data_IF_887099850378
#
_entry.id   IF_887099850378
#
_cell.length_a   1.000
_cell.length_b   1.000
_cell.length_c   1.000
_cell.angle_alpha   90.00
_cell.angle_beta   90.00
_cell.angle_gamma   90.00
#
_symmetry.space_group_name_H-M   'P 1'
#
loop_
_entity.id
_entity.type
_entity.pdbx_description
1 polymer ?
#
# COMPACT_ATOMS: atom_id res chain seq x y z
N UNK A 1 18.69 17.69 -1.48
CA UNK A 1 19.22 19.02 -1.73
C UNK A 1 20.74 18.76 -1.75
N UNK A 2 21.18 18.87 -0.32
CA UNK A 2 22.85 19.30 0.02
C UNK A 2 23.51 18.15 -1.03
N UNK A 3 23.35 16.86 -1.51
CA UNK A 3 24.12 16.10 -1.92
C UNK A 3 24.09 15.91 -3.40
N UNK A 4 23.17 16.32 -4.01
CA UNK A 4 22.35 15.95 -5.04
C UNK A 4 21.55 16.47 -6.31
N UNK A 5 21.56 18.42 -5.00
CA UNK A 5 20.96 20.14 -5.74
C UNK A 5 19.28 19.31 -5.70
N UNK A 6 18.85 18.66 -5.77
CA UNK A 6 17.67 18.25 -6.96
C UNK A 6 16.79 16.68 -6.36
N UNK A 7 15.69 16.97 -6.18
CA UNK A 7 14.66 15.86 -6.71
C UNK A 7 14.06 15.65 -7.64
N UNK A 8 13.53 14.06 -8.52
CA UNK A 8 12.94 14.42 -9.15
C UNK A 8 12.20 13.17 -9.43
N UNK A 9 12.19 12.72 -8.04
CA UNK A 9 10.68 11.48 -8.01
C UNK A 9 10.84 11.37 -6.54
N UNK A 10 10.05 11.05 -6.05
CA UNK A 10 9.29 10.42 -4.89
C UNK A 10 9.11 8.95 -4.74
N UNK A 11 8.86 8.15 -3.88
CA UNK A 11 8.88 7.33 -3.98
C UNK A 11 8.16 6.80 -2.62
N UNK A 12 6.49 7.07 -2.20
CA UNK A 12 5.76 7.02 -0.87
C UNK A 12 5.26 5.56 -0.66
N UNK A 13 6.73 4.81 -0.37
CA UNK A 13 6.47 3.63 0.31
C UNK A 13 6.54 3.33 1.48
N UNK A 14 6.91 3.95 2.40
CA UNK A 14 6.78 3.77 3.86
C UNK A 14 5.13 3.28 4.81
N UNK A 15 5.11 2.55 5.03
CA UNK A 15 3.31 1.87 5.65
C UNK A 15 3.80 1.13 6.62
N UNK A 16 2.85 0.64 7.65
CA UNK A 16 2.50 -0.15 8.59
C UNK A 16 0.80 -0.73 8.50
N UNK A 17 1.12 -2.11 9.05
CA UNK A 17 -0.05 -2.50 9.08
C UNK A 17 -0.20 -3.18 10.38
N UNK A 18 -0.87 -3.21 11.37
CA UNK A 18 -2.20 -4.06 12.65
C UNK A 18 -3.48 -4.65 11.75
N UNK A 19 -3.41 -5.66 11.36
CA UNK A 19 -4.72 -6.67 11.17
C UNK A 19 -5.20 -6.62 12.65
N UNK A 20 -6.68 -6.05 12.32
CA UNK A 20 -7.54 -5.77 13.45
C UNK A 20 -9.19 -5.74 12.75
N UNK A 21 -10.00 -6.77 13.28
CA UNK A 21 -11.63 -6.86 13.46
C UNK A 21 -12.16 -5.46 13.95
N UNK A 22 -12.78 -5.05 13.15
CA UNK A 22 -14.04 -4.27 14.04
C UNK A 22 -14.36 -4.33 15.32
N UNK A 23 -14.67 -5.01 15.58
CA UNK A 23 -15.38 -5.80 16.83
C UNK A 23 -14.98 -6.98 17.15
N UNK A 24 -14.39 -7.48 18.25
CA UNK A 24 -14.44 -9.11 18.65
C UNK A 24 -15.93 -9.34 18.85
N UNK A 25 -16.11 -10.24 17.90
CA UNK A 25 -17.70 -10.56 17.75
C UNK A 25 -17.32 -12.32 17.98
N UNK A 26 -15.95 -12.87 17.90
CA UNK A 26 -15.56 -13.94 18.38
C UNK A 26 -15.70 -14.35 20.49
N UNK A 27 -14.96 -12.96 20.96
CA UNK A 27 -14.87 -12.92 22.55
C UNK A 27 -13.57 -13.56 22.72
N UNK A 28 -12.72 -14.25 22.09
CA UNK A 28 -12.05 -14.73 21.81
C UNK A 28 -10.56 -13.80 22.32
N UNK A 29 -10.44 -13.41 21.47
CA UNK A 29 -9.02 -12.53 21.15
C UNK A 29 -9.21 -11.08 21.08
N UNK A 30 -9.53 -10.61 22.34
CA UNK A 30 -9.96 -9.09 22.87
C UNK A 30 -8.77 -8.52 22.15
N UNK A 31 -7.23 -8.67 22.36
CA UNK A 31 -6.57 -7.99 21.34
C UNK A 31 -6.26 -7.53 19.81
N UNK A 32 -6.85 -8.67 19.15
CA UNK A 32 -7.25 -8.33 17.48
C UNK A 32 -8.38 -7.27 17.72
N UNK A 33 -9.11 -6.52 18.16
CA UNK A 33 -10.19 -5.63 18.04
C UNK A 33 -9.52 -4.59 17.52
N UNK A 34 -10.13 -3.46 17.07
CA UNK A 34 -9.43 -2.39 16.67
C UNK A 34 -9.36 -1.37 17.74
N UNK A 35 -8.15 -0.93 18.20
CA UNK A 35 -8.22 0.18 18.95
C UNK A 35 -7.64 1.64 18.64
N UNK A 36 -8.35 2.57 19.11
CA UNK A 36 -7.89 3.87 18.72
C UNK A 36 -6.29 4.03 18.53
N UNK A 37 -5.89 3.47 19.56
CA UNK A 37 -4.17 3.42 19.09
C UNK A 37 -3.91 2.83 17.63
N UNK A 38 -4.31 1.60 17.74
CA UNK A 38 -3.90 0.94 16.25
C UNK A 38 -4.74 1.81 14.96
N UNK A 39 -5.48 2.10 15.37
CA UNK A 39 -6.19 3.18 14.43
C UNK A 39 -5.00 4.90 14.14
N UNK A 40 -5.26 5.54 14.70
CA UNK A 40 -4.69 6.53 14.73
C UNK A 40 -2.67 6.28 14.06
N UNK A 41 -2.14 5.04 14.63
CA UNK A 41 -1.00 4.45 14.17
C UNK A 41 -0.84 4.44 12.78
N UNK A 42 -1.87 3.99 12.17
CA UNK A 42 -2.09 3.28 10.87
C UNK A 42 -2.27 4.95 9.92
N UNK A 43 -2.90 5.54 10.31
CA UNK A 43 -3.35 6.74 9.98
C UNK A 43 -2.53 7.85 9.98
N UNK A 44 -1.47 7.92 10.89
CA UNK A 44 -0.65 9.07 11.21
C UNK A 44 0.82 8.13 9.88
N UNK A 45 0.73 7.09 9.91
CA UNK A 45 2.19 6.69 9.29
C UNK A 45 1.63 6.54 7.47
N UNK A 46 0.50 5.81 7.47
CA UNK A 46 0.08 5.88 6.43
C UNK A 46 -0.27 6.82 5.09
N UNK A 47 -1.25 7.84 6.32
CA UNK A 47 -1.87 8.71 5.22
C UNK A 47 -1.45 9.61 5.08
N UNK A 48 -0.98 10.11 6.92
CA UNK A 48 -0.83 11.24 7.00
C UNK A 48 0.64 12.16 6.81
N UNK A 49 1.93 10.57 6.74
CA UNK A 49 3.00 10.64 6.73
C UNK A 49 2.80 10.75 5.08
N UNK A 50 2.23 10.19 4.21
CA UNK A 50 2.13 10.46 2.66
C UNK A 50 1.87 11.72 2.51
N UNK A 51 1.47 12.58 2.99
CA UNK A 51 0.72 13.97 2.85
C UNK A 51 2.14 14.81 3.06
N UNK A 52 2.23 14.37 4.15
CA UNK A 52 3.40 15.30 4.71
C UNK A 52 4.97 15.46 3.51
N UNK A 53 4.75 14.73 3.38
CA UNK A 53 6.43 14.15 2.62
C UNK A 53 5.99 14.43 1.09
N UNK A 54 5.07 14.03 0.87
CA UNK A 54 4.77 14.58 -0.73
C UNK A 54 4.41 16.33 -0.99
N UNK A 55 4.01 16.69 -0.16
CA UNK A 55 3.99 18.08 0.08
C UNK A 55 5.32 18.69 0.16
N UNK A 56 6.06 18.58 0.82
CA UNK A 56 7.40 18.66 1.31
C UNK A 56 7.92 18.63 -0.10
N UNK A 57 8.24 17.65 -0.89
CA UNK A 57 8.45 16.79 -2.05
C UNK A 57 7.84 17.92 -3.23
N UNK A 58 6.74 18.08 -3.48
CA UNK A 58 6.27 18.60 -4.16
C UNK A 58 6.84 19.71 -4.51
N UNK A 59 7.07 21.04 -3.73
CA UNK A 59 7.57 22.15 -3.19
C UNK A 59 8.82 22.24 -4.07
N UNK A 60 9.48 21.48 -4.22
CA UNK A 60 11.02 20.78 -4.98
C UNK A 60 10.92 21.12 -6.55
N UNK A 61 9.56 20.02 -6.53
CA UNK A 61 9.30 19.70 -8.17
C UNK A 61 8.79 20.74 -8.68
N UNK A 62 8.00 21.62 -8.12
CA UNK A 62 7.39 22.96 -8.77
C UNK A 62 8.34 23.59 -8.95
N UNK A 63 9.87 24.03 -8.86
CA UNK A 63 10.64 24.88 -9.31
C UNK A 63 11.46 24.30 -10.43
N UNK A 64 10.78 23.05 -10.84
CA UNK A 64 11.42 21.97 -11.78
C UNK A 64 10.48 22.06 -12.96
N UNK A 65 9.57 21.93 -12.77
CA UNK A 65 8.35 22.25 -13.08
C UNK A 65 8.14 20.34 -14.03
N UNK A 66 8.97 19.98 -13.31
CA UNK A 66 9.43 18.38 -13.78
C UNK A 66 9.05 17.31 -12.17
N UNK A 67 8.64 16.02 -12.19
CA UNK A 67 8.95 14.83 -11.73
C UNK A 67 8.13 13.79 -11.54
N UNK A 68 8.12 12.89 -10.83
CA UNK A 68 7.10 11.80 -11.00
C UNK A 68 6.62 11.61 -9.19
N UNK A 69 5.91 11.07 -8.88
CA UNK A 69 5.60 11.03 -7.57
C UNK A 69 4.68 9.40 -7.77
N UNK A 70 5.51 8.14 -6.97
CA UNK A 70 4.85 7.10 -6.93
C UNK A 70 3.71 6.55 -5.47
N UNK A 71 2.94 6.60 -4.94
CA UNK A 71 2.36 5.88 -4.19
C UNK A 71 2.03 4.90 -4.23
N UNK A 72 2.77 4.30 -2.48
CA UNK A 72 2.30 2.71 -2.87
C UNK A 72 1.04 2.22 -1.88
N UNK A 73 -0.23 2.16 -2.41
CA UNK A 73 -1.42 1.70 -1.99
C UNK A 73 -1.43 0.33 -1.63
N UNK A 74 -2.47 -0.37 -1.93
CA UNK A 74 -2.49 -2.07 -1.78
C UNK A 74 -3.93 -1.76 -2.74
N UNK A 75 -4.37 -3.26 -2.92
CA UNK A 75 -5.76 -4.10 -3.15
C UNK A 75 -6.66 -4.02 -2.50
N UNK A 76 -5.92 -4.07 -0.99
CA UNK A 76 -6.82 -4.18 -0.11
C UNK A 76 -7.51 -2.35 0.43
N UNK A 77 -6.66 -1.42 -0.39
CA UNK A 77 -7.40 -0.19 -0.67
C UNK A 77 -8.41 0.25 -2.05
N UNK A 78 -8.54 -0.61 -2.44
CA UNK A 78 -9.11 -0.82 -3.66
C UNK A 78 -10.81 -2.07 -3.62
N UNK A 79 -10.36 -2.89 -2.64
CA UNK A 79 -11.81 -3.82 -2.48
C UNK A 79 -12.00 -3.68 -0.81
N UNK A 80 -11.13 -3.25 -0.57
CA UNK A 80 -11.79 -3.67 1.18
C UNK A 80 -10.90 -5.00 1.54
N UNK A 81 -11.10 -5.66 2.93
CA UNK A 81 -10.17 -6.46 3.27
C UNK A 81 -10.46 -7.23 4.48
N UNK A 82 -11.17 -8.07 5.04
CA UNK A 82 -11.66 -8.86 6.21
C UNK A 82 -10.58 -8.87 7.58
N UNK A 83 -10.64 -7.99 8.36
CA UNK A 83 -9.98 -7.54 9.51
C UNK A 83 -8.32 -6.86 9.35
N UNK A 84 -9.25 -5.69 8.30
CA UNK A 84 -8.32 -4.88 7.85
C UNK A 84 -8.45 -3.35 7.63
N UNK A 85 -9.60 -3.71 8.09
CA UNK A 85 -10.45 -1.68 7.78
C UNK A 85 -10.13 -0.79 7.52
N UNK A 86 -9.10 -0.82 8.93
CA UNK A 86 -7.91 0.96 8.79
C UNK A 86 -7.01 0.74 8.29
N UNK A 87 -6.46 -0.27 8.10
CA UNK A 87 -5.26 -0.16 6.74
C UNK A 87 -6.41 0.07 5.51
N UNK A 88 -7.21 -0.73 5.13
CA UNK A 88 -7.89 -0.72 3.61
C UNK A 88 -8.25 0.77 3.84
N UNK A 89 -9.06 1.54 4.69
CA UNK A 89 -8.89 2.76 4.62
C UNK A 89 -8.18 3.77 4.19
N UNK A 90 -6.89 3.81 4.89
CA UNK A 90 -5.61 4.29 5.06
C UNK A 90 -5.49 4.04 3.24
N UNK A 91 -5.16 2.76 2.68
CA UNK A 91 -4.57 2.49 1.31
C UNK A 91 -5.74 3.12 0.29
N UNK A 92 -6.89 3.28 0.49
CA UNK A 92 -7.96 4.33 -0.49
C UNK A 92 -8.07 5.21 -0.49
N UNK A 93 -7.60 5.93 0.70
CA UNK A 93 -6.87 7.66 1.18
C UNK A 93 -5.68 7.64 0.13
N UNK A 94 -4.81 6.76 0.16
CA UNK A 94 -3.47 6.59 -1.35
C UNK A 94 -3.79 6.98 -2.36
N UNK A 95 -5.11 5.71 -2.72
CA UNK A 95 -5.74 5.74 -4.56
C UNK A 95 -6.38 7.18 -4.11
N UNK A 96 -6.99 7.66 -3.52
CA UNK A 96 -7.57 8.99 -3.69
C UNK A 96 -6.65 9.68 -3.91
N UNK A 97 -5.58 10.16 -3.08
CA UNK A 97 -4.52 11.50 -3.07
C UNK A 97 -4.01 10.98 -4.75
N UNK A 98 -3.83 10.06 -4.98
CA UNK A 98 -3.45 9.62 -6.40
C UNK A 98 -4.08 10.33 -7.42
N UNK A 99 -5.08 10.41 -7.67
CA UNK A 99 -6.17 10.69 -8.45
C UNK A 99 -6.33 12.69 -8.27
N UNK A 100 -6.20 12.77 -7.03
CA UNK A 100 -6.45 14.49 -7.27
C UNK A 100 -4.99 14.80 -7.34
N UNK A 101 -3.75 14.61 -6.87
CA UNK A 101 -2.86 15.38 -7.36
C UNK A 101 -2.30 15.14 -8.38
N UNK A 102 -2.77 13.93 -9.45
CA UNK A 102 -2.38 14.23 -10.69
C UNK A 102 -3.15 14.96 -11.42
N UNK A 103 -4.37 15.11 -11.00
CA UNK A 103 -4.98 16.52 -11.61
C UNK A 103 -4.42 17.81 -10.93
N UNK A 104 -4.18 17.74 -9.76
CA UNK A 104 -3.32 19.29 -9.61
C UNK A 104 -2.29 19.56 -9.81
N UNK A 105 -1.05 18.30 -10.06
CA UNK A 105 0.41 18.63 -10.48
C UNK A 105 0.55 18.37 -11.60
N UNK A 106 -0.59 17.64 -12.17
CA UNK A 106 -0.21 17.25 -14.24
C UNK A 106 0.10 18.77 -14.90
N UNK A 107 -0.90 20.14 -14.56
CA UNK A 107 -0.58 21.21 -15.32
C UNK A 107 1.22 21.65 -14.93
N UNK A 108 1.65 21.16 -14.09
CA UNK A 108 3.21 21.50 -14.08
C UNK A 108 4.04 20.59 -14.07
N UNK A 109 3.60 19.51 -15.27
CA UNK A 109 4.24 18.60 -15.96
C UNK A 109 5.35 17.16 -14.54
N UNK A 110 4.38 17.50 -13.45
CA UNK A 110 4.41 16.42 -11.70
C UNK A 110 3.73 15.24 -12.40
N UNK A 111 3.63 14.08 -12.23
CA UNK A 111 3.18 12.55 -12.97
C UNK A 111 2.95 11.84 -11.38
N UNK A 112 1.51 11.54 -11.52
CA UNK A 112 1.08 11.24 -9.94
C UNK A 112 0.64 9.27 -10.29
N UNK A 113 0.82 8.50 -9.64
CA UNK A 113 0.71 6.85 -10.05
C UNK A 113 1.15 6.43 -8.59
N UNK A 114 0.01 5.49 -8.75
CA UNK A 114 -0.32 4.97 -7.62
C UNK A 114 -0.04 3.45 -7.89
N UNK A 115 0.52 2.71 -7.38
CA UNK A 115 0.61 1.20 -6.97
C UNK A 115 0.18 0.12 -5.63
N UNK A 116 -0.54 -0.63 -6.30
CA UNK A 116 -1.63 -1.39 -5.30
C UNK A 116 -0.93 -2.63 -5.44
N UNK A 117 -0.05 -3.36 -4.79
CA UNK A 117 0.58 -4.31 -4.63
C UNK A 117 -1.10 -5.23 -3.60
N UNK A 118 -0.62 -6.67 -4.27
CA UNK A 118 -1.12 -7.74 -3.20
C UNK A 118 -0.34 -8.27 -2.01
N UNK A 119 -0.24 -9.88 -2.49
CA UNK A 119 0.49 -10.87 -1.58
C UNK A 119 1.26 -11.39 -2.41
N UNK A 120 2.25 -10.68 -1.27
CA UNK A 120 4.44 -10.69 -1.99
C UNK A 120 4.75 -11.35 -0.80
N UNK A 121 6.08 -12.09 -1.49
CA UNK A 121 6.94 -12.42 -0.60
C UNK A 121 6.91 -12.18 0.98
N UNK A 122 7.30 -13.27 1.88
CA UNK A 122 7.13 -13.09 3.55
C UNK A 122 8.41 -12.00 3.15
N UNK A 123 8.40 -10.89 4.19
CA UNK A 123 9.22 -9.81 4.75
C UNK A 123 9.26 -9.91 6.27
N UNK A 124 10.19 -9.47 7.08
CA UNK A 124 10.45 -9.37 8.24
C UNK A 124 9.08 -8.93 8.90
N UNK A 125 8.60 -7.77 8.26
CA UNK A 125 7.89 -6.94 8.46
C UNK A 125 5.81 -7.69 8.38
N UNK A 126 6.23 -8.56 8.32
CA UNK A 126 5.05 -9.73 8.22
C UNK A 126 5.23 -10.82 9.07
N UNK A 127 5.38 -10.82 9.89
CA UNK A 127 5.85 -11.50 11.01
C UNK A 127 4.60 -12.68 11.46
N UNK A 128 4.49 -13.77 11.97
CA UNK A 128 3.56 -14.89 12.19
C UNK A 128 2.28 -13.86 13.41
N UNK A 129 2.39 -13.24 13.93
CA UNK A 129 1.72 -12.44 14.98
C UNK A 129 0.60 -11.58 14.21
N UNK A 130 1.31 -11.43 13.04
CA UNK A 130 0.22 -10.65 11.64
C UNK A 130 -0.43 -11.49 11.03
N UNK A 131 -0.03 -12.20 10.93
CA UNK A 131 -0.39 -13.50 10.24
C UNK A 131 -2.08 -14.32 11.18
N UNK A 132 -1.36 -14.34 12.24
CA UNK A 132 -2.24 -15.32 13.31
C UNK A 132 -3.40 -14.01 13.51
N UNK A 133 -2.90 -12.86 13.63
CA UNK A 133 -4.51 -11.97 13.81
C UNK A 133 -5.04 -11.80 12.29
N UNK A 134 -4.72 -11.70 11.33
CA UNK A 134 -5.40 -12.46 9.70
C UNK A 134 -6.10 -13.50 9.68
N UNK A 135 -5.81 -14.30 10.41
CA UNK A 135 -6.15 -15.89 10.68
C UNK A 135 -7.76 -15.23 11.07
N UNK A 136 -7.42 -15.04 12.50
CA UNK A 136 -8.37 -14.57 13.48
C UNK A 136 -9.45 -13.79 12.95
N UNK A 137 -9.18 -12.97 12.15
CA UNK A 137 -10.10 -11.74 11.43
C UNK A 137 -10.95 -12.56 10.54
N UNK A 138 -10.60 -13.55 10.00
CA UNK A 138 -10.91 -14.52 9.24
C UNK A 138 -11.80 -15.62 9.36
N UNK A 139 -11.84 -15.90 10.38
CA UNK A 139 -12.58 -17.06 11.12
C UNK A 139 -12.21 -18.15 10.96
N UNK A 140 -10.41 -18.05 11.23
CA UNK A 140 -9.69 -19.44 11.04
C UNK A 140 -8.59 -19.34 12.24
N UNK A 141 -8.67 -20.67 12.72
CA UNK A 141 -8.10 -21.22 13.79
C UNK A 141 -6.76 -20.53 13.42
N UNK A 142 -6.45 -19.61 14.85
CA UNK A 142 -5.22 -18.99 15.09
C UNK A 142 -3.63 -19.47 15.22
N UNK A 143 -4.24 -20.76 15.82
CA UNK A 143 -2.87 -21.66 16.08
C UNK A 143 -2.49 -22.80 14.64
N UNK A 144 -3.59 -21.94 13.26
CA UNK A 144 -2.92 -22.68 12.19
C UNK A 144 -1.81 -22.12 12.09
N UNK A 145 -0.45 -22.90 11.37
CA UNK A 145 0.68 -22.98 10.87
C UNK A 145 0.50 -22.09 9.73
N UNK A 146 1.66 -20.19 10.22
CA UNK A 146 1.30 -19.40 9.21
C UNK A 146 1.59 -20.07 7.71
N UNK A 147 2.67 -21.09 8.08
CA UNK A 147 3.02 -21.77 6.01
C UNK A 147 1.75 -21.69 5.82
N UNK A 148 1.12 -22.67 6.72
CA UNK A 148 -0.99 -23.14 5.52
C UNK A 148 -1.37 -21.75 5.75
N UNK A 149 -1.32 -21.05 6.11
CA UNK A 149 -1.70 -19.59 6.15
C UNK A 149 -1.88 -19.08 4.61
N UNK A 150 -0.45 -19.24 4.46
CA UNK A 150 0.50 -19.05 2.87
C UNK A 150 0.20 -19.76 1.82
N UNK A 151 -0.02 -20.73 2.18
CA UNK A 151 -0.36 -21.86 1.10
C UNK A 151 -2.07 -21.91 0.50
N UNK A 152 -2.91 -20.87 1.63
CA UNK A 152 -4.39 -20.65 1.46
C UNK A 152 -4.08 -19.44 0.55
N UNK A 153 -3.51 -18.50 0.50
CA UNK A 153 -3.64 -17.28 -0.13
C UNK A 153 -3.11 -17.47 -1.61
N UNK A 154 -1.94 -18.83 -1.98
CA UNK A 154 -1.45 -19.25 -2.94
C UNK A 154 -2.79 -19.73 -4.05
N UNK A 155 -3.42 -20.24 -3.20
CA UNK A 155 -4.94 -20.96 -4.26
C UNK A 155 -5.66 -19.81 -4.67
N UNK A 156 -5.47 -19.03 -4.10
CA UNK A 156 -6.06 -17.37 -4.22
C UNK A 156 -5.78 -16.52 -5.46
N UNK A 157 -5.13 -16.88 -5.68
CA UNK A 157 -3.88 -15.93 -6.67
C UNK A 157 -3.85 -16.84 -8.57
N UNK A 158 -4.42 -15.67 -9.28
CA UNK A 158 -4.37 -16.77 -10.89
C UNK A 158 -2.84 -16.99 -11.13
N UNK A 159 -2.00 -16.39 -10.81
CA UNK A 159 -0.84 -16.63 -11.25
C UNK A 159 0.03 -18.10 -10.17
N UNK A 160 -0.89 -18.63 -9.26
CA UNK A 160 -0.75 -19.83 -8.62
C UNK A 160 0.52 -19.29 -7.47
N UNK A 161 1.18 -18.61 -7.32
CA UNK A 161 2.09 -17.82 -6.82
C UNK A 161 2.18 -16.48 -6.16
N UNK A 162 2.70 -15.88 -5.01
CA UNK A 162 3.00 -14.54 -4.38
C UNK A 162 3.96 -13.58 -5.76
N UNK A 163 3.74 -12.92 -5.31
CA UNK A 163 4.62 -11.61 -6.22
C UNK A 163 5.61 -11.55 -5.38
N UNK A 164 6.66 -11.40 -6.30
CA UNK A 164 8.51 -11.43 -5.82
C UNK A 164 7.94 -9.57 -5.65
N UNK A 165 9.45 -9.15 -4.36
CA UNK A 165 9.52 -7.79 -4.62
C UNK A 165 9.77 -7.00 -5.04
N UNK A 166 10.73 -7.51 -5.99
CA UNK A 166 11.39 -6.93 -7.15
C UNK A 166 10.64 -6.39 -8.47
N UNK A 167 9.45 -7.39 -8.34
CA UNK A 167 8.42 -7.07 -9.77
C UNK A 167 7.88 -5.81 -9.31
N UNK A 168 7.70 -5.24 -7.93
CA UNK A 168 6.74 -4.47 -7.50
C UNK A 168 8.06 -3.12 -7.78
N UNK A 169 9.17 -3.57 -7.54
CA UNK A 169 10.25 -2.43 -8.00
C UNK A 169 10.66 -2.05 -8.99
N UNK A 170 10.56 -3.08 -10.11
CA UNK A 170 10.87 -2.99 -11.50
C UNK A 170 9.57 -1.96 -12.23
N UNK A 171 8.12 -1.99 -11.75
CA UNK A 171 7.27 -1.12 -12.35
C UNK A 171 7.20 -0.14 -11.49
N UNK A 172 8.00 0.45 -10.60
CA UNK A 172 8.87 1.48 -9.85
C UNK A 172 9.40 2.49 -11.30
N UNK A 173 10.32 1.40 -11.23
CA UNK A 173 11.88 1.88 -11.84
C UNK A 173 10.81 2.41 -13.33
N UNK A 174 10.07 1.38 -14.01
CA UNK A 174 9.32 1.68 -15.13
C UNK A 174 8.54 2.93 -15.26
N UNK A 175 7.69 3.41 -14.20
CA UNK A 175 6.84 4.55 -14.00
C UNK A 175 7.73 6.04 -13.98
N UNK A 176 8.92 5.77 -13.17
CA UNK A 176 9.76 6.77 -12.92
C UNK A 176 10.15 7.23 -14.11
N UNK A 177 10.51 6.53 -15.39
CA UNK A 177 11.43 7.14 -16.30
C UNK A 177 10.53 7.68 -17.06
N UNK A 178 11.05 8.07 -18.79
CA UNK A 178 10.90 8.57 -19.48
C UNK A 178 9.59 7.42 -20.32
N UNK A 179 10.01 6.34 -20.46
CA UNK A 179 9.05 5.47 -20.86
C UNK A 179 7.37 5.69 -20.40
N UNK A 180 7.17 6.21 -19.69
CA UNK A 180 6.05 6.14 -18.51
C UNK A 180 5.41 7.72 -18.44
N UNK A 181 6.06 8.38 -19.69
CA UNK A 181 5.39 9.92 -19.71
C UNK A 181 4.02 10.25 -19.96
N UNK A 182 3.35 9.33 -20.17
CA UNK A 182 1.87 9.70 -20.41
C UNK A 182 0.92 9.00 -19.57
N UNK A 183 1.90 8.51 -18.16
CA UNK A 183 0.96 7.56 -16.83
C UNK A 183 0.93 8.25 -15.96
N UNK A 184 -0.03 8.39 -15.74
CA UNK A 184 -0.53 9.71 -14.42
C UNK A 184 -2.06 9.52 -13.99
N UNK A 185 -2.34 9.77 -13.00
CA UNK A 185 -3.78 9.61 -12.55
C UNK A 185 -4.17 8.68 -12.47
N UNK A 186 -3.34 7.30 -12.14
CA UNK A 186 -4.16 5.65 -12.21
C UNK A 186 -3.61 4.75 -11.12
N UNK A 187 -3.91 3.45 -10.36
CA UNK A 187 -3.45 3.17 -9.56
C UNK A 187 -3.16 1.85 -9.98
N UNK A 188 -2.69 1.24 -10.32
CA UNK A 188 -1.64 0.18 -10.95
C UNK A 188 -1.48 -1.20 -9.96
N UNK A 189 -2.72 -1.99 -10.25
CA UNK A 189 -2.98 -3.56 -9.06
C UNK A 189 -1.74 -4.37 -9.69
N UNK A 190 -0.75 -4.81 -8.35
CA UNK A 190 -0.06 -5.55 -9.21
C UNK A 190 -0.11 -6.89 -7.97
N UNK A 191 -0.93 -7.69 -8.72
CA UNK A 191 -1.83 -8.95 -7.73
C UNK A 191 -1.68 -10.12 -8.43
N UNK A 192 -0.89 -10.60 -9.21
CA UNK A 192 -1.32 -11.70 -9.98
C UNK A 192 -2.53 -12.11 -10.34
N UNK A 193 -3.27 -11.12 -10.59
CA UNK A 193 -4.76 -11.66 -11.47
C UNK A 193 -5.95 -11.67 -10.18
N UNK A 194 -5.16 -11.51 -8.97
CA UNK A 194 -6.15 -11.84 -8.18
C UNK A 194 -7.48 -10.51 -7.90
N UNK A 195 -6.82 -9.22 -7.73
CA UNK A 195 -7.54 -8.03 -7.68
C UNK A 195 -8.69 -7.87 -9.15
N UNK A 196 -9.84 -7.55 -9.01
CA UNK A 196 -10.58 -7.12 -10.06
C UNK A 196 -9.91 -5.99 -10.05
N UNK A 197 -9.75 -5.11 -11.26
CA UNK A 197 -9.31 -3.51 -11.66
C UNK A 197 -10.90 -3.18 -11.95
#
# INVERSE_FOLDING_TARGET
>A
MKKYGTIDALVNNAGVTRPRILVDYYKEQPQYELSEEDFDFMVDINEKGTFLVTQAVTRVLFEKKEGTIINLSSCAGLMGSKGHSCYSATKAAIHAFTLSWAKELGPFGIRVVGIAPDILDRTPANNDEKYRAQAYGRGWDVNTDPEKFFQNYKTSIPLGRPGHLNEVADLVCFLISEHASYITGVTIPVSGGKSKG
#
